data_IF_948395598365
#
_entry.id   IF_948395598365
#
_cell.length_a   1.000
_cell.length_b   1.000
_cell.length_c   1.000
_cell.angle_alpha   90.00
_cell.angle_beta   90.00
_cell.angle_gamma   90.00
#
_symmetry.space_group_name_H-M   'P 1'
#
loop_
_entity.id
_entity.type
_entity.pdbx_description
1 polymer ?
#
# COMPACT_ATOMS: atom_id res chain seq x y z
N UNK A 1 5.90 -6.78 -20.41
CA UNK A 1 4.93 -6.33 -21.15
C UNK A 1 3.74 -6.29 -19.81
N UNK A 2 3.47 -7.51 -19.71
CA UNK A 2 2.01 -7.93 -18.55
C UNK A 2 2.42 -7.55 -16.94
N UNK A 3 3.79 -7.93 -17.09
CA UNK A 3 4.39 -7.21 -15.27
C UNK A 3 4.53 -6.24 -14.70
N UNK A 4 4.74 -5.37 -16.42
CA UNK A 4 4.87 -3.56 -15.81
C UNK A 4 3.08 -3.33 -15.65
N UNK A 5 2.18 -4.16 -16.07
CA UNK A 5 0.93 -3.24 -16.31
C UNK A 5 -0.03 -3.38 -15.31
N UNK A 6 0.95 -4.41 -14.33
CA UNK A 6 -0.08 -4.30 -12.71
C UNK A 6 0.52 -3.38 -11.86
N UNK A 7 1.77 -3.02 -12.09
CA UNK A 7 2.26 -2.03 -11.32
C UNK A 7 2.01 -0.58 -11.52
N UNK A 8 1.74 -0.15 -12.59
CA UNK A 8 0.85 0.67 -13.08
C UNK A 8 -0.53 0.83 -12.09
N UNK A 9 -1.25 -0.24 -12.56
CA UNK A 9 -2.84 -0.68 -12.05
C UNK A 9 -2.77 0.05 -10.64
N UNK A 10 -1.42 -0.88 -9.70
CA UNK A 10 -1.42 -0.75 -8.42
C UNK A 10 -1.18 1.13 -7.89
N UNK A 11 0.07 1.45 -8.90
CA UNK A 11 -0.24 3.25 -8.67
C UNK A 11 -1.45 3.68 -8.90
N UNK A 12 -2.44 3.81 -9.34
CA UNK A 12 -3.36 4.08 -9.90
C UNK A 12 -4.56 3.62 -8.97
N UNK A 13 -4.56 2.60 -8.14
CA UNK A 13 -5.12 1.83 -7.25
C UNK A 13 -4.84 2.98 -6.02
N UNK A 14 -4.17 2.96 -5.64
CA UNK A 14 -3.14 3.86 -4.64
C UNK A 14 -3.44 5.09 -4.47
N UNK A 15 -3.51 6.08 -5.64
CA UNK A 15 -3.83 7.16 -5.63
C UNK A 15 -5.41 7.60 -5.63
N UNK A 16 -5.76 6.65 -5.99
CA UNK A 16 -8.05 6.75 -5.68
C UNK A 16 -7.96 6.54 -4.34
N UNK A 17 -7.34 5.41 -4.02
CA UNK A 17 -7.42 4.96 -2.33
C UNK A 17 -7.18 5.90 -1.52
N UNK A 18 -5.53 6.94 -1.89
CA UNK A 18 -5.59 7.67 -0.65
C UNK A 18 -6.60 9.13 -0.67
N UNK A 19 -7.34 9.48 -1.67
CA UNK A 19 -8.62 9.98 -1.81
C UNK A 19 -9.64 9.78 -1.00
N UNK A 20 -9.38 8.86 -0.32
CA UNK A 20 -10.20 8.34 0.60
C UNK A 20 -9.47 8.41 2.29
N UNK A 21 -9.01 8.06 2.44
CA UNK A 21 -7.93 8.56 3.86
C UNK A 21 -8.63 10.06 4.15
N UNK A 22 -8.22 9.94 5.74
CA UNK A 22 -8.77 11.10 6.66
C UNK A 22 -7.94 12.22 5.86
N UNK A 23 -8.57 14.08 5.97
CA UNK A 23 -7.88 14.98 5.34
C UNK A 23 -6.82 15.31 6.48
N UNK A 24 -5.83 15.30 5.96
CA UNK A 24 -4.68 16.15 7.03
C UNK A 24 -4.22 17.17 6.30
N UNK A 25 -4.39 18.29 7.07
CA UNK A 25 -3.96 19.52 6.60
C UNK A 25 -2.66 19.42 5.66
N UNK A 26 -2.40 20.48 4.94
CA UNK A 26 -0.97 20.36 4.14
C UNK A 26 -0.04 19.03 3.75
N UNK A 27 -0.54 17.78 3.82
CA UNK A 27 -0.06 17.00 3.74
C UNK A 27 -1.03 15.89 2.52
N UNK A 28 -2.04 16.20 2.72
CA UNK A 28 -2.69 15.42 1.49
C UNK A 28 -2.07 14.68 -0.22
N UNK A 29 -1.43 15.95 -0.18
CA UNK A 29 -0.71 15.46 -1.73
C UNK A 29 0.51 14.71 -1.36
N UNK A 30 1.59 14.67 -0.49
CA UNK A 30 2.63 14.11 0.16
C UNK A 30 2.36 12.92 0.32
N UNK A 31 0.78 12.40 1.12
CA UNK A 31 0.56 11.24 1.59
C UNK A 31 -0.16 10.33 0.37
N UNK A 32 -0.48 11.33 -0.83
CA UNK A 32 -0.57 10.61 -2.06
C UNK A 32 0.53 10.06 -2.51
N UNK A 33 1.21 10.90 -2.93
CA UNK A 33 2.21 10.61 -3.54
C UNK A 33 3.09 9.69 -2.84
N UNK A 34 3.51 9.73 -1.54
CA UNK A 34 3.82 8.72 -0.97
C UNK A 34 3.41 6.97 -0.58
N UNK A 35 2.39 7.09 -0.94
CA UNK A 35 1.09 5.75 -0.82
C UNK A 35 1.25 5.53 -2.09
N UNK A 36 1.16 6.32 -3.14
CA UNK A 36 1.36 5.41 -4.84
C UNK A 36 3.02 4.98 -5.05
N UNK A 37 3.99 5.82 -4.76
CA UNK A 37 5.23 5.22 -4.53
C UNK A 37 5.49 3.77 -3.88
N UNK A 38 4.75 3.79 -2.60
CA UNK A 38 4.90 2.80 -2.43
C UNK A 38 4.36 1.73 -2.45
N UNK A 39 3.14 1.95 -3.02
CA UNK A 39 1.97 0.80 -3.96
C UNK A 39 2.30 0.23 -5.59
N UNK A 40 3.69 1.17 -6.22
CA UNK A 40 4.67 0.70 -6.81
C UNK A 40 5.57 -0.35 -6.39
N UNK A 41 5.93 0.30 -5.61
CA UNK A 41 7.65 -0.62 -4.64
C UNK A 41 7.00 -1.43 -4.52
N UNK A 42 5.66 -1.74 -3.65
CA UNK A 42 4.99 -2.93 -3.46
C UNK A 42 4.43 -4.32 -4.67
N UNK A 43 4.27 -3.50 -6.05
CA UNK A 43 4.07 -4.29 -6.91
C UNK A 43 5.17 -4.64 -6.97
N UNK A 44 6.34 -3.91 -7.63
CA UNK A 44 7.76 -4.60 -7.91
C UNK A 44 8.38 -6.12 -6.94
N UNK A 45 7.89 -5.52 -5.66
CA UNK A 45 8.39 -6.95 -4.89
C UNK A 45 7.22 -7.66 -4.94
N UNK A 46 5.94 -7.89 -5.59
CA UNK A 46 5.26 -8.64 -5.98
C UNK A 46 5.58 -9.96 -6.73
N UNK A 47 6.42 -9.38 -8.17
CA UNK A 47 6.58 -9.92 -9.00
C UNK A 47 7.70 -11.19 -8.47
N UNK A 48 8.23 -10.77 -7.59
CA UNK A 48 9.64 -11.55 -6.84
C UNK A 48 8.91 -12.48 -6.52
N UNK A 49 7.48 -12.78 -6.12
CA UNK A 49 6.67 -14.01 -5.47
C UNK A 49 5.89 -14.73 -6.71
N UNK A 50 6.11 -14.58 -8.07
CA UNK A 50 6.21 -15.79 -8.72
C UNK A 50 5.76 -17.66 -8.94
N UNK A 51 7.11 -17.34 -8.30
CA UNK A 51 7.74 -19.00 -8.23
C UNK A 51 7.20 -19.35 -6.73
N UNK A 52 6.29 -18.61 -5.79
CA UNK A 52 6.25 -19.17 -4.49
C UNK A 52 4.98 -20.27 -4.70
N UNK A 53 5.10 -21.00 -3.21
CA UNK A 53 4.13 -22.11 -3.40
C UNK A 53 2.32 -21.46 -3.28
N UNK A 54 1.35 -22.21 -3.63
CA UNK A 54 0.12 -21.23 -3.41
C UNK A 54 -0.48 -20.54 -1.76
N UNK A 55 0.31 -21.65 -0.89
CA UNK A 55 0.16 -22.04 0.49
C UNK A 55 0.86 -20.97 0.96
N UNK A 56 1.98 -20.90 0.23
CA UNK A 56 3.04 -19.24 0.91
C UNK A 56 2.24 -17.83 0.40
N UNK A 57 1.80 -17.85 -0.54
CA UNK A 57 1.50 -16.86 -1.31
C UNK A 57 -0.35 -16.55 -0.32
N UNK A 58 -0.76 -17.37 -0.23
CA UNK A 58 -2.21 -17.19 0.98
C UNK A 58 -1.89 -16.98 2.15
N UNK A 59 -0.26 -17.43 2.73
CA UNK A 59 0.06 -16.99 4.01
C UNK A 59 0.63 -15.32 3.83
N UNK A 60 1.18 -14.97 2.65
CA UNK A 60 1.76 -13.46 2.50
C UNK A 60 0.63 -12.46 2.45
N UNK A 61 -0.80 -13.02 1.58
CA UNK A 61 -1.72 -12.59 1.33
C UNK A 61 -2.65 -11.73 2.79
N UNK A 62 -2.80 -12.71 3.72
CA UNK A 62 -2.92 -12.54 4.99
C UNK A 62 -2.30 -11.89 6.02
N UNK A 63 -0.93 -12.00 5.78
CA UNK A 63 0.19 -10.86 6.34
C UNK A 63 -0.19 -9.41 5.70
N UNK A 64 -0.35 -9.53 4.77
CA UNK A 64 -0.52 -8.14 3.84
C UNK A 64 -1.50 -7.44 4.50
N UNK A 65 -2.99 -7.95 4.26
CA UNK A 65 -4.26 -7.83 4.64
C UNK A 65 -4.17 -7.33 6.19
N UNK A 66 -3.90 -8.13 7.15
CA UNK A 66 -3.65 -7.40 8.78
C UNK A 66 -2.44 -6.41 8.56
N UNK A 67 -1.22 -6.04 7.76
CA UNK A 67 -0.68 -5.07 8.19
C UNK A 67 -0.90 -3.92 7.72
N UNK A 68 -1.96 -3.53 6.44
CA UNK A 68 -2.51 -2.78 5.63
C UNK A 68 -3.77 -1.97 6.86
N UNK A 69 -4.59 -3.12 7.39
CA UNK A 69 -5.76 -2.53 8.19
C UNK A 69 -4.90 -2.10 9.16
N UNK A 70 -4.19 -2.98 10.33
CA UNK A 70 -3.66 -2.60 11.42
C UNK A 70 -2.82 -0.69 10.92
N UNK A 71 -2.47 -0.71 9.82
CA UNK A 71 -1.77 0.60 9.55
C UNK A 71 -3.20 1.50 9.39
N UNK A 72 -3.86 1.40 9.03
CA UNK A 72 -4.89 2.00 8.50
C UNK A 72 -5.43 2.79 10.07
N UNK A 73 -5.71 1.91 10.95
CA UNK A 73 -6.58 1.73 12.50
C UNK A 73 -5.18 2.76 13.11
N UNK A 74 -3.88 2.67 12.85
CA UNK A 74 -3.06 3.78 13.55
C UNK A 74 -2.74 4.77 12.79
N UNK A 75 -2.89 4.62 11.59
CA UNK A 75 -3.00 6.40 10.83
C UNK A 75 -4.00 7.33 11.10
N UNK A 76 -5.78 6.54 11.69
CA UNK A 76 -6.35 7.21 11.83
C UNK A 76 -6.17 7.76 13.63
N UNK A 77 -5.65 6.83 14.41
CA UNK A 77 -5.05 7.09 15.34
C UNK A 77 -4.40 8.50 15.57
N UNK A 78 -2.98 8.45 14.92
CA UNK A 78 -2.66 9.61 14.72
C UNK A 78 -3.40 11.01 14.23
N UNK A 79 -3.83 10.95 13.05
CA UNK A 79 -4.88 11.94 12.88
C UNK A 79 -5.32 12.68 13.74
N UNK A 80 -6.22 11.79 14.83
CA UNK A 80 -7.23 11.95 15.59
C UNK A 80 -6.47 12.53 16.86
N UNK A 81 -5.33 12.24 17.11
CA UNK A 81 -4.47 13.23 17.94
C UNK A 81 -3.82 14.06 18.59
N UNK A 82 -2.93 14.44 17.60
CA UNK A 82 -2.08 15.55 17.71
C UNK A 82 -1.79 16.96 16.62
N UNK A 83 -1.59 17.97 16.90
CA UNK A 83 -0.82 19.29 16.46
C UNK A 83 0.56 19.31 16.97
N UNK A 84 1.41 19.00 15.71
CA UNK A 84 2.95 18.78 16.31
C UNK A 84 3.48 17.87 14.91
N UNK A 85 4.93 18.33 14.91
CA UNK A 85 5.76 17.57 13.36
C UNK A 85 6.00 16.04 13.27
N UNK A 86 6.12 15.46 14.82
CA UNK A 86 6.54 14.35 14.89
C UNK A 86 5.72 13.55 14.55
N UNK A 87 4.14 13.39 15.02
CA UNK A 87 3.07 13.00 13.77
C UNK A 87 3.21 12.76 12.13
N UNK A 88 3.90 13.76 11.95
CA UNK A 88 3.69 13.79 10.16
C UNK A 88 4.78 13.00 9.60
N UNK A 89 6.27 12.66 10.35
CA UNK A 89 6.74 10.80 9.99
C UNK A 89 6.08 10.03 10.12
N UNK A 90 5.41 9.86 11.47
CA UNK A 90 4.93 8.47 11.61
C UNK A 90 3.39 8.73 10.37
N UNK A 91 2.64 9.47 9.81
CA UNK A 91 1.81 9.49 9.37
C UNK A 91 2.69 8.87 7.89
N UNK A 92 4.02 9.43 7.41
CA UNK A 92 4.16 8.59 6.39
C UNK A 92 4.91 7.43 6.33
N UNK A 93 5.13 6.87 7.81
CA UNK A 93 5.53 5.43 7.50
C UNK A 93 3.89 4.83 8.16
N UNK A 94 2.78 5.32 8.36
CA UNK A 94 1.44 4.62 8.20
C UNK A 94 1.32 4.34 7.16
N UNK A 95 1.59 5.24 6.35
CA UNK A 95 1.34 5.74 4.73
C UNK A 95 2.02 4.37 3.77
N UNK A 96 2.82 4.04 4.43
CA UNK A 96 4.00 3.52 3.55
C UNK A 96 3.23 1.50 3.92
N UNK A 97 2.99 1.49 5.25
CA UNK A 97 2.31 0.18 5.67
C UNK A 97 1.18 -0.37 5.33
N UNK A 98 0.55 1.07 5.07
CA UNK A 98 -0.77 0.12 4.16
C UNK A 98 -1.08 0.17 2.33
N UNK A 99 -0.32 1.24 2.28
CA UNK A 99 0.01 1.14 0.77
C UNK A 99 0.79 0.13 0.07
N UNK A 100 1.84 -0.08 0.54
CA UNK A 100 2.93 -1.08 -0.10
C UNK A 100 2.43 -2.50 -0.29
N UNK A 101 1.31 -2.66 1.15
CA UNK A 101 0.77 -4.17 0.93
C UNK A 101 0.02 -4.15 -0.74
N UNK A 102 -0.56 -3.44 -0.47
CA UNK A 102 -1.58 -3.22 -1.59
C UNK A 102 -1.26 -3.43 -2.92
N UNK A 103 -0.21 -2.80 -2.84
CA UNK A 103 0.79 -2.80 -4.48
C UNK A 103 1.19 -4.42 -4.51
N UNK A 104 1.47 -5.09 -3.43
CA UNK A 104 2.44 -6.70 -3.50
C UNK A 104 0.84 -7.62 -3.85
N UNK A 105 -0.34 -7.27 -2.94
CA UNK A 105 -1.77 -7.76 -3.32
C UNK A 105 -2.11 -7.89 -4.73
N UNK A 106 -2.27 -6.08 -5.42
CA UNK A 106 -2.26 -6.23 -6.71
C UNK A 106 -1.65 -7.26 -7.41
N UNK A 107 -0.02 -6.75 -7.72
CA UNK A 107 0.53 -7.84 -8.40
C UNK A 107 0.32 -9.20 -8.64
N UNK A 108 0.24 -9.53 -7.43
CA UNK A 108 -0.08 -11.24 -6.73
C UNK A 108 -1.21 -11.55 -7.63
N UNK A 109 -2.05 -11.19 -7.47
CA UNK A 109 -3.41 -11.27 -7.94
C UNK A 109 -3.70 -11.31 -9.64
N UNK A 110 -2.62 -10.19 -10.24
CA UNK A 110 -2.34 -9.76 -11.29
C UNK A 110 -1.64 -11.41 -12.02
N UNK A 111 -0.70 -11.29 -11.62
CA UNK A 111 0.33 -12.43 -11.81
C UNK A 111 -0.40 -14.04 -11.98
N UNK A 112 -1.09 -14.15 -11.18
CA UNK A 112 -2.22 -15.03 -11.23
C UNK A 112 -3.45 -15.38 -12.07
N UNK A 113 -3.66 -14.29 -12.85
CA UNK A 113 -4.89 -14.40 -13.62
C UNK A 113 -4.17 -14.68 -14.96
N UNK A 114 -3.24 -14.15 -15.14
CA UNK A 114 -2.26 -14.48 -16.43
C UNK A 114 -1.70 -15.59 -16.98
N UNK A 115 -1.42 -16.32 -15.41
CA UNK A 115 -0.78 -17.53 -15.83
C UNK A 115 -2.32 -18.83 -16.06
#
# INVERSE_FOLDING_TARGET
>A
MKEVGFMAVAGLISAILANFLPIVPGLGNTITLIGTISAVAGGAIGILFKKLSMWTLVGLIIIALALAVYSLVSFNGVVAGEPGSDPANLLYVWTVLMFLPIGILIEVAGLKVTD
#
